data_IF_983509455218
#
_entry.id   IF_983509455218
#
_cell.length_a   1.000
_cell.length_b   1.000
_cell.length_c   1.000
_cell.angle_alpha   90.00
_cell.angle_beta   90.00
_cell.angle_gamma   90.00
#
_symmetry.space_group_name_H-M   'P 1'
#
loop_
_entity.id
_entity.type
_entity.pdbx_description
1 polymer ?
#
# COMPACT_ATOMS: atom_id res chain seq x y z
N UNK A 1 -13.19 8.04 -4.76
CA UNK A 1 -12.26 7.46 -5.60
C UNK A 1 -11.63 8.20 -6.73
N UNK A 2 -12.75 8.23 -7.62
CA UNK A 2 -13.04 8.30 -9.36
C UNK A 2 -12.95 9.96 -9.39
N UNK A 3 -13.61 10.78 -8.38
CA UNK A 3 -13.81 11.86 -8.19
C UNK A 3 -12.61 12.85 -7.56
N UNK A 4 -11.74 12.27 -6.63
CA UNK A 4 -11.25 12.60 -5.93
C UNK A 4 -9.86 12.28 -7.33
N UNK A 5 -9.38 11.25 -7.95
CA UNK A 5 -8.81 10.71 -9.02
C UNK A 5 -9.17 12.21 -9.88
N UNK A 6 -9.64 12.43 -10.68
CA UNK A 6 -10.52 13.27 -11.68
C UNK A 6 -10.43 15.02 -11.13
N UNK A 7 -10.38 14.78 -9.68
CA UNK A 7 -9.74 16.58 -8.96
C UNK A 7 -7.98 16.29 -8.81
N UNK A 8 -7.53 15.32 -8.83
CA UNK A 8 -6.33 15.76 -8.86
C UNK A 8 -5.61 15.40 -7.35
N UNK A 9 -6.63 15.02 -6.43
CA UNK A 9 -6.43 14.57 -4.68
C UNK A 9 -6.20 13.19 -4.35
N UNK A 10 -6.08 12.48 -5.11
CA UNK A 10 -5.61 11.47 -5.04
C UNK A 10 -4.45 11.04 -5.09
N UNK A 11 -3.03 10.62 -3.85
CA UNK A 11 -2.03 11.27 -3.63
C UNK A 11 -1.60 9.28 -3.94
N UNK A 12 -1.96 8.27 -3.11
CA UNK A 12 -1.45 6.82 -3.68
C UNK A 12 -2.76 5.91 -3.36
N UNK A 13 -2.70 4.92 -4.13
CA UNK A 13 -3.56 3.37 -4.15
C UNK A 13 -2.71 2.14 -4.56
N UNK A 14 -2.66 1.33 -3.23
CA UNK A 14 -2.55 -0.02 -2.78
C UNK A 14 -3.18 -1.01 -2.29
N UNK A 15 -2.95 -1.98 -2.52
CA UNK A 15 -3.49 -3.40 -1.95
C UNK A 15 -2.93 -4.14 -0.85
N UNK A 16 -3.52 -4.21 0.62
CA UNK A 16 -2.77 -5.21 1.64
C UNK A 16 -3.31 -6.35 1.88
N UNK A 17 -2.31 -6.79 2.17
CA UNK A 17 -2.90 -8.19 2.12
C UNK A 17 -1.47 -9.23 2.77
N UNK A 18 -1.63 -10.65 3.31
CA UNK A 18 -0.77 -11.41 4.08
C UNK A 18 0.82 -11.78 2.77
N UNK A 19 0.33 -12.27 1.23
CA UNK A 19 1.17 -12.25 0.77
C UNK A 19 2.09 -11.32 -0.09
N UNK A 20 1.47 -10.40 0.15
CA UNK A 20 2.40 -9.32 -0.61
C UNK A 20 3.06 -7.74 0.61
N UNK A 21 2.22 -7.59 1.66
CA UNK A 21 2.03 -6.95 2.47
C UNK A 21 1.58 -5.51 2.03
N UNK A 22 2.55 -4.98 0.87
CA UNK A 22 1.56 -3.88 0.29
C UNK A 22 1.87 -3.83 -1.08
N UNK A 23 0.87 -4.22 -2.23
CA UNK A 23 1.29 -4.35 -3.22
C UNK A 23 0.63 -2.56 -4.24
N UNK A 24 1.37 -1.62 -5.59
CA UNK A 24 0.76 -0.80 -5.83
C UNK A 24 -0.05 -1.41 -7.22
N UNK A 25 -1.33 -0.16 -7.00
CA UNK A 25 -1.91 -0.25 -8.01
C UNK A 25 -1.96 0.16 -9.33
N UNK A 26 -1.43 -0.13 -10.65
CA UNK A 26 -0.95 0.48 -11.88
C UNK A 26 -2.32 0.86 -12.31
N UNK A 27 -3.34 -0.16 -12.35
CA UNK A 27 -4.68 0.57 -13.30
C UNK A 27 -5.51 0.02 -12.97
N UNK A 28 -6.70 0.79 -12.60
CA UNK A 28 -8.51 0.39 -12.72
C UNK A 28 -9.00 0.69 -13.67
N UNK A 29 -9.53 -0.69 -13.85
CA UNK A 29 -10.79 -0.91 -15.09
C UNK A 29 -12.16 -0.88 -14.68
N UNK A 30 -12.82 0.58 -15.06
CA UNK A 30 -14.16 0.59 -14.37
C UNK A 30 -15.15 1.16 -15.19
N UNK A 31 -16.46 0.26 -15.54
CA UNK A 31 -17.46 1.50 -16.51
C UNK A 31 -16.95 1.40 -17.55
N UNK A 32 -15.80 0.86 -18.52
CA UNK A 32 -15.38 1.49 -19.53
C UNK A 32 -14.27 2.16 -19.85
N UNK A 33 -14.23 3.04 -18.25
CA UNK A 33 -12.83 3.61 -18.27
C UNK A 33 -11.99 3.19 -17.61
N UNK A 34 -10.67 3.76 -17.98
CA UNK A 34 -9.44 3.40 -17.57
C UNK A 34 -9.00 4.39 -16.43
N UNK A 35 -8.78 3.99 -15.49
CA UNK A 35 -7.94 5.37 -14.38
C UNK A 35 -6.66 4.22 -14.22
N UNK A 36 -5.55 5.48 -15.01
CA UNK A 36 -4.15 4.93 -15.48
C UNK A 36 -3.72 5.26 -13.99
N UNK A 37 -2.64 4.64 -13.46
CA UNK A 37 -1.67 5.36 -12.11
C UNK A 37 -0.29 5.75 -13.06
N UNK A 38 0.20 6.43 -12.74
CA UNK A 38 1.34 6.88 -13.44
C UNK A 38 2.23 6.55 -11.84
N UNK A 39 2.76 5.52 -11.81
CA UNK A 39 3.52 4.92 -10.26
C UNK A 39 4.59 4.38 -11.10
N UNK A 40 5.97 5.25 -10.86
CA UNK A 40 7.16 5.19 -10.59
C UNK A 40 7.55 4.09 -8.89
N UNK A 41 6.75 3.36 -8.90
CA UNK A 41 7.21 1.95 -8.20
C UNK A 41 5.63 2.05 -6.86
N UNK A 42 6.12 1.85 -6.05
CA UNK A 42 5.36 2.61 -4.79
C UNK A 42 5.50 3.74 -4.32
N UNK A 43 4.80 4.70 -3.60
CA UNK A 43 4.37 5.92 -3.05
C UNK A 43 5.08 5.74 -1.53
N UNK A 44 5.60 7.53 -1.18
CA UNK A 44 5.99 7.17 0.30
C UNK A 44 5.21 6.63 1.05
N UNK A 45 4.18 6.17 1.06
CA UNK A 45 3.21 6.19 1.77
C UNK A 45 3.19 4.99 2.49
N UNK A 46 3.02 4.04 0.98
CA UNK A 46 2.90 2.71 0.55
C UNK A 46 4.47 2.16 1.23
N UNK A 47 5.47 2.88 1.32
CA UNK A 47 6.62 2.28 1.76
C UNK A 47 6.98 2.25 2.89
N UNK A 48 6.46 3.35 3.44
CA UNK A 48 6.91 3.49 5.19
C UNK A 48 5.93 2.47 5.65
N UNK A 49 4.84 2.27 5.22
CA UNK A 49 3.82 0.86 5.73
C UNK A 49 4.40 -0.61 5.50
N UNK A 50 4.69 -0.36 4.32
CA UNK A 50 5.50 -2.24 4.03
C UNK A 50 6.87 -2.07 5.10
N UNK A 51 7.56 -1.14 5.07
CA UNK A 51 9.00 -1.16 5.82
C UNK A 51 7.90 -1.08 7.55
N UNK A 52 7.40 -0.55 7.58
CA UNK A 52 6.93 -0.63 9.20
C UNK A 52 6.42 -2.14 9.68
N UNK A 53 5.40 -2.78 8.56
CA UNK A 53 5.20 -4.19 8.72
C UNK A 53 6.37 -5.21 9.03
N UNK A 54 7.04 -5.22 7.75
CA UNK A 54 7.91 -5.91 7.32
C UNK A 54 9.13 -6.21 8.76
N UNK A 55 9.67 -4.40 9.18
CA UNK A 55 10.39 -4.40 10.29
C UNK A 55 9.90 -5.57 11.36
N UNK A 56 8.63 -5.24 11.30
CA UNK A 56 8.08 -5.96 12.45
C UNK A 56 8.11 -7.37 12.93
N UNK A 57 7.62 -7.93 11.57
CA UNK A 57 7.60 -9.17 11.28
C UNK A 57 8.31 -10.01 11.20
N UNK A 58 9.95 -9.47 11.33
CA UNK A 58 11.53 -9.76 11.45
C UNK A 58 12.02 -9.62 12.20
N UNK A 59 11.35 -8.79 13.29
CA UNK A 59 12.09 -8.43 14.69
C UNK A 59 13.00 -7.14 14.63
N UNK A 60 13.40 -6.31 13.75
CA UNK A 60 14.36 -5.64 13.43
C UNK A 60 13.34 -4.52 14.47
N UNK A 61 12.40 -4.18 14.75
CA UNK A 61 11.92 -3.14 15.85
C UNK A 61 11.26 -3.93 16.98
N UNK A 62 11.62 -3.20 18.02
CA UNK A 62 10.43 -3.82 19.29
C UNK A 62 9.15 -3.61 18.85
N UNK A 63 8.35 -4.50 19.06
CA UNK A 63 6.50 -5.56 19.10
C UNK A 63 6.09 -4.28 20.45
N UNK A 64 5.66 -3.20 20.29
CA UNK A 64 4.94 -2.44 21.28
C UNK A 64 3.67 -2.95 21.67
N UNK A 65 3.31 -3.54 20.81
CA UNK A 65 1.60 -3.82 20.93
C UNK A 65 0.88 -5.19 20.26
N UNK A 66 2.14 -6.18 21.08
CA UNK A 66 2.13 -7.45 21.01
C UNK A 66 1.67 -8.28 19.67
N UNK A 67 2.06 -7.75 18.66
CA UNK A 67 1.75 -8.56 16.92
C UNK A 67 1.87 -9.63 16.84
N UNK A 68 3.21 -9.66 17.33
CA UNK A 68 4.11 -10.40 16.99
C UNK A 68 3.79 -11.86 17.74
N UNK A 69 3.51 -13.41 17.48
CA UNK A 69 3.82 -14.62 18.17
C UNK A 69 4.47 -15.54 17.74
N UNK A 70 5.94 -15.71 18.90
CA UNK A 70 6.81 -16.21 18.90
C UNK A 70 6.41 -17.60 18.87
N UNK A 71 6.56 -18.82 18.03
CA UNK A 71 6.97 -20.46 17.93
C UNK A 71 8.02 -21.14 18.57
#
# INVERSE_FOLDING_TARGET
>A
MIAAFKDGELEEVFGAGTAAVIAPIGRIHHQGENIQFDLEGRGPFATKVHKAITDLQHGRVVDTHGWVHPV
#
